data_IF_862135928059
#
_entry.id   IF_862135928059
#
_cell.length_a   1.000
_cell.length_b   1.000
_cell.length_c   1.000
_cell.angle_alpha   90.00
_cell.angle_beta   90.00
_cell.angle_gamma   90.00
#
_symmetry.space_group_name_H-M   'P 1'
#
loop_
_entity.id
_entity.type
_entity.pdbx_description
1 polymer ?
#
# COMPACT_ATOMS: atom_id res chain seq x y z
N UNK A 1 -5.26 -10.61 -0.16
CA UNK A 1 -5.02 -9.73 1.04
C UNK A 1 -5.78 -8.36 1.56
N UNK A 2 -6.21 -8.32 2.50
CA UNK A 2 -6.44 -6.80 2.94
C UNK A 2 -5.97 -5.69 2.53
N UNK A 3 -6.20 -4.47 2.38
CA UNK A 3 -5.68 -3.61 2.17
C UNK A 3 -6.40 -1.70 2.57
N UNK A 4 -5.39 -0.99 3.10
CA UNK A 4 -6.28 0.08 3.11
C UNK A 4 -5.49 1.23 2.22
N UNK A 5 -6.36 2.01 1.49
CA UNK A 5 -6.58 2.68 -0.22
C UNK A 5 -6.96 4.04 0.19
N UNK A 6 -6.08 4.83 -0.66
CA UNK A 6 -6.60 6.14 -0.07
C UNK A 6 -6.99 6.53 -2.14
N UNK A 7 -7.99 7.06 -2.00
CA UNK A 7 -8.65 7.02 -3.13
C UNK A 7 -8.83 9.07 -3.69
N UNK A 8 -8.62 9.34 -2.76
CA UNK A 8 -8.74 10.81 -2.39
C UNK A 8 -8.19 11.68 -1.26
N UNK A 9 -8.36 12.87 -1.48
CA UNK A 9 -8.30 13.61 0.05
C UNK A 9 -9.42 12.89 1.41
N UNK A 10 -8.92 12.47 2.32
CA UNK A 10 -9.73 11.97 3.58
C UNK A 10 -10.92 10.97 2.75
N UNK A 11 -10.42 10.09 2.15
CA UNK A 11 -10.65 9.27 1.36
C UNK A 11 -9.92 8.16 1.61
N UNK A 12 -10.25 7.22 2.79
CA UNK A 12 -9.52 5.99 3.06
C UNK A 12 -10.77 4.92 2.96
N UNK A 13 -10.40 4.24 2.29
CA UNK A 13 -11.02 2.29 2.18
C UNK A 13 -10.32 1.46 2.40
N UNK A 14 -10.79 0.51 3.16
CA UNK A 14 -10.47 -1.04 3.32
C UNK A 14 -11.03 -1.74 2.49
N UNK A 15 -10.25 -2.33 1.54
CA UNK A 15 -10.59 -3.16 0.84
C UNK A 15 -9.71 -4.43 0.41
N UNK A 16 -10.70 -6.00 0.02
CA UNK A 16 -9.69 -6.98 -0.45
C UNK A 16 -9.10 -6.91 -1.73
N UNK A 17 -8.22 -6.88 -1.70
CA UNK A 17 -7.06 -6.78 -2.77
C UNK A 17 -6.23 -8.06 -3.34
N UNK A 18 -5.38 -8.49 -4.41
CA UNK A 18 -5.09 -9.38 -4.93
C UNK A 18 -4.03 -10.03 -4.34
N UNK A 19 -3.31 -11.20 -3.34
CA UNK A 19 -2.41 -11.37 -3.49
C UNK A 19 -0.98 -11.16 -3.96
N UNK A 20 -0.36 -10.62 -2.65
CA UNK A 20 1.19 -10.12 -3.31
C UNK A 20 2.08 -11.15 -4.43
N UNK A 21 3.09 -11.29 -5.29
CA UNK A 21 3.96 -12.11 -6.08
C UNK A 21 4.83 -11.74 -6.12
N UNK A 22 6.18 -12.68 -6.46
CA UNK A 22 7.24 -12.25 -6.27
C UNK A 22 7.39 -12.05 -7.97
N UNK A 23 8.04 -11.23 -8.22
CA UNK A 23 8.18 -10.62 -9.68
C UNK A 23 9.91 -10.86 -9.88
N UNK A 24 10.63 -10.35 -8.83
CA UNK A 24 11.73 -10.38 -9.04
C UNK A 24 12.27 -11.66 -8.07
N UNK A 25 14.02 -12.18 -8.32
CA UNK A 25 14.85 -12.85 -7.66
C UNK A 25 15.05 -12.65 -6.17
N UNK A 26 14.71 -11.47 -5.88
CA UNK A 26 15.23 -10.51 -4.60
C UNK A 26 14.28 -10.26 -4.17
N UNK A 27 12.94 -10.40 -4.92
CA UNK A 27 11.56 -9.91 -3.66
C UNK A 27 11.73 -11.27 -2.68
N UNK A 28 10.86 -10.49 -1.46
CA UNK A 28 10.31 -11.31 -0.40
C UNK A 28 9.03 -11.16 -0.29
N UNK A 29 8.22 -12.09 0.08
CA UNK A 29 6.54 -11.72 0.30
C UNK A 29 6.33 -12.07 2.39
N UNK A 30 6.18 -10.93 3.03
CA UNK A 30 6.32 -11.06 4.31
C UNK A 30 4.72 -10.37 5.28
N UNK A 31 4.66 -11.73 5.58
CA UNK A 31 3.14 -11.64 6.75
C UNK A 31 3.70 -10.66 8.03
N UNK A 32 2.75 -9.62 7.64
CA UNK A 32 2.95 -8.30 8.16
C UNK A 32 2.30 -8.35 10.08
N UNK A 33 3.34 -8.28 10.98
CA UNK A 33 2.61 -8.83 12.52
C UNK A 33 2.01 -7.31 12.84
N UNK A 34 2.49 -6.50 12.71
CA UNK A 34 2.20 -4.91 12.84
C UNK A 34 2.51 -4.18 11.86
N UNK A 35 1.97 -2.79 11.64
CA UNK A 35 2.08 -2.11 10.97
C UNK A 35 1.61 -0.53 11.68
N UNK A 36 2.47 0.60 11.34
CA UNK A 36 1.83 2.20 12.22
C UNK A 36 1.80 3.07 10.70
N UNK A 37 0.99 4.11 10.64
CA UNK A 37 0.85 5.19 10.47
C UNK A 37 2.28 6.21 10.74
N UNK A 38 2.57 6.62 9.21
CA UNK A 38 3.34 7.28 9.13
C UNK A 38 2.97 8.68 8.59
N UNK A 39 3.93 9.95 9.47
CA UNK A 39 3.53 11.48 8.93
C UNK A 39 3.83 11.37 7.30
N UNK A 40 4.78 10.96 6.77
CA UNK A 40 4.70 10.32 4.84
C UNK A 40 3.39 10.20 4.27
N UNK A 41 2.32 9.34 5.24
CA UNK A 41 1.66 8.88 4.75
C UNK A 41 0.39 10.16 4.47
N UNK A 42 0.36 11.09 5.23
CA UNK A 42 -1.10 12.03 5.69
C UNK A 42 -0.63 13.00 4.44
N UNK A 43 0.69 13.18 3.62
CA UNK A 43 0.55 13.78 2.84
C UNK A 43 -0.39 13.99 1.49
N UNK A 44 -0.66 12.46 0.92
CA UNK A 44 -1.93 12.12 0.38
C UNK A 44 -3.10 12.36 0.54
N UNK A 45 -3.08 11.90 2.01
CA UNK A 45 -4.20 11.99 2.78
C UNK A 45 -4.98 13.45 2.51
N UNK A 46 -4.06 14.11 2.84
CA UNK A 46 -4.38 15.49 2.95
C UNK A 46 -4.74 16.02 2.13
N UNK A 47 -4.69 15.35 0.67
CA UNK A 47 -4.47 15.91 -1.12
C UNK A 47 -3.33 17.11 -0.83
N UNK A 48 -2.19 17.03 -0.09
CA UNK A 48 -1.05 17.78 -0.39
C UNK A 48 -0.34 16.96 -1.73
N UNK A 49 -0.26 15.86 -2.03
CA UNK A 49 -0.15 15.10 -2.91
C UNK A 49 -0.98 14.81 -3.90
N UNK A 50 -0.76 14.49 -5.00
CA UNK A 50 -2.10 14.10 -6.19
C UNK A 50 -2.26 12.45 -5.68
N UNK A 51 -3.47 11.84 -5.66
CA UNK A 51 -4.03 10.74 -5.24
C UNK A 51 -4.20 9.64 -6.82
N UNK A 52 -3.08 9.22 -7.21
CA UNK A 52 -3.25 7.78 -8.60
C UNK A 52 -3.77 6.57 -7.76
N UNK A 53 -4.80 6.22 -7.13
CA UNK A 53 -4.96 5.36 -6.83
C UNK A 53 -4.58 3.74 -7.99
N UNK A 54 -4.29 3.70 -8.94
CA UNK A 54 -3.85 2.74 -9.77
C UNK A 54 -2.40 2.80 -10.10
N UNK A 55 -1.85 4.11 -10.03
CA UNK A 55 -0.54 4.64 -9.91
C UNK A 55 0.44 4.08 -8.64
N UNK A 56 -0.45 4.23 -7.40
CA UNK A 56 0.14 4.00 -6.18
C UNK A 56 0.02 2.57 -6.12
N UNK A 57 -0.57 1.88 -6.45
CA UNK A 57 -0.51 0.07 -6.54
C UNK A 57 0.79 -0.51 -7.68
N UNK A 58 0.84 0.39 -9.21
CA UNK A 58 1.92 0.08 -9.74
C UNK A 58 3.35 0.83 -8.96
N UNK A 59 3.23 1.50 -8.23
CA UNK A 59 4.68 2.20 -7.70
C UNK A 59 4.61 1.55 -6.29
N UNK A 60 3.73 1.10 -5.60
CA UNK A 60 4.12 -0.72 -4.48
C UNK A 60 4.66 -1.54 -5.18
N UNK A 61 4.61 -2.25 -6.42
CA UNK A 61 5.31 -3.05 -7.08
C UNK A 61 6.44 -2.86 -8.01
N UNK A 62 6.51 -1.41 -7.92
CA UNK A 62 7.72 -0.88 -8.82
C UNK A 62 8.73 -0.74 -7.64
N UNK A 63 8.41 -0.25 -6.67
CA UNK A 63 9.53 0.19 -5.82
C UNK A 63 10.20 -0.84 -4.60
N UNK A 64 10.37 -2.06 -5.44
CA UNK A 64 10.67 -3.44 -4.25
C UNK A 64 10.77 -3.45 -2.88
N UNK A 65 9.55 -2.86 -2.43
CA UNK A 65 9.03 -2.92 -0.89
C UNK A 65 8.37 -3.50 -0.34
N UNK A 66 8.66 -3.94 0.81
CA UNK A 66 7.94 -5.29 1.77
C UNK A 66 6.61 -4.93 1.48
N UNK A 67 6.07 -5.99 0.57
CA UNK A 67 4.45 -5.66 0.42
C UNK A 67 3.82 -6.24 1.62
N UNK A 68 3.30 -5.49 2.42
CA UNK A 68 2.60 -5.53 3.83
C UNK A 68 1.29 -6.58 3.93
N UNK A 69 1.12 -7.65 4.50
CA UNK A 69 0.15 -8.25 4.37
C UNK A 69 -0.93 -8.14 5.69
N UNK A 70 -1.93 -7.52 5.76
CA UNK A 70 -2.41 -7.34 7.12
C UNK A 70 -3.24 -8.67 7.08
N UNK A 71 -3.27 -9.84 7.42
CA UNK A 71 -3.93 -10.84 8.02
C UNK A 71 -4.71 -10.65 9.88
N UNK A 72 -5.71 -10.78 9.81
CA UNK A 72 -5.64 -10.34 11.67
C UNK A 72 -5.45 -11.98 12.07
#
# INVERSE_FOLDING_TARGET
>A
MRGAVIYGAGDVRFEDLPEPEIVAPTDAIIRTAATCVCGSDLWDYRGINPVQVAEAYRAMDERRAIKAFLQP
#
